data_IF_874169611758
#
_entry.id   IF_874169611758
#
_cell.length_a   1.000
_cell.length_b   1.000
_cell.length_c   1.000
_cell.angle_alpha   90.00
_cell.angle_beta   90.00
_cell.angle_gamma   90.00
#
_symmetry.space_group_name_H-M   'P 1'
#
loop_
_entity.id
_entity.type
_entity.pdbx_description
1 polymer ?
#
# COMPACT_ATOMS: atom_id res chain seq x y z
N UNK A 1 -49.84 -52.51 -17.57
CA UNK A 1 -49.67 -50.80 -16.72
C UNK A 1 -49.28 -50.95 -15.57
N UNK A 2 -48.38 -51.04 -15.18
CA UNK A 2 -48.07 -50.94 -13.41
C UNK A 2 -48.43 -49.66 -12.67
N UNK A 3 -48.82 -49.76 -11.78
CA UNK A 3 -48.92 -48.93 -10.61
C UNK A 3 -47.29 -48.17 -9.98
N UNK A 4 -47.24 -46.84 -9.70
CA UNK A 4 -46.77 -46.59 -8.94
C UNK A 4 -47.04 -45.08 -8.48
N UNK A 5 -47.27 -45.18 -6.97
CA UNK A 5 -47.51 -43.76 -6.66
C UNK A 5 -46.73 -43.50 -5.48
N UNK A 6 -45.83 -42.57 -5.56
CA UNK A 6 -44.52 -41.65 -5.07
C UNK A 6 -45.60 -40.50 -3.89
N UNK A 7 -45.37 -41.02 -2.95
CA UNK A 7 -46.04 -39.43 -1.58
C UNK A 7 -45.07 -38.25 -1.97
N UNK A 8 -45.86 -37.59 -0.90
CA UNK A 8 -45.43 -35.76 -0.96
C UNK A 8 -44.35 -35.45 -0.15
N UNK A 9 -43.63 -34.42 -0.76
CA UNK A 9 -42.47 -34.30 0.22
C UNK A 9 -42.78 -32.52 0.16
N UNK A 10 -43.34 -32.25 1.29
CA UNK A 10 -43.41 -30.91 1.33
C UNK A 10 -42.21 -30.04 2.01
N UNK A 11 -41.02 -29.34 1.02
CA UNK A 11 -40.17 -28.70 1.76
C UNK A 11 -40.55 -27.36 2.12
N UNK A 12 -40.24 -27.16 4.01
CA UNK A 12 -40.19 -25.85 4.34
C UNK A 12 -38.91 -24.86 3.98
N UNK A 13 -38.72 -23.38 3.91
CA UNK A 13 -37.34 -22.98 3.84
C UNK A 13 -37.10 -23.00 4.73
N UNK A 14 -35.69 -23.54 5.29
CA UNK A 14 -34.78 -22.96 5.90
C UNK A 14 -34.09 -21.81 5.90
N UNK A 15 -34.13 -20.52 6.71
CA UNK A 15 -33.90 -19.69 6.86
C UNK A 15 -32.69 -19.97 6.98
N UNK A 16 -31.54 -19.29 6.12
CA UNK A 16 -29.97 -19.15 5.65
C UNK A 16 -29.71 -17.59 6.85
N UNK A 17 -29.11 -18.01 7.81
CA UNK A 17 -28.47 -17.51 8.51
C UNK A 17 -27.00 -17.22 8.48
N UNK A 18 -26.56 -15.86 8.09
CA UNK A 18 -25.60 -15.24 7.48
C UNK A 18 -23.99 -16.22 8.65
N UNK A 19 -23.57 -16.62 7.66
CA UNK A 19 -22.11 -17.10 8.22
C UNK A 19 -21.03 -15.93 7.77
N UNK A 20 -20.75 -15.10 9.02
CA UNK A 20 -19.43 -14.20 9.32
C UNK A 20 -18.39 -15.41 9.22
N UNK A 21 -17.59 -15.44 8.01
CA UNK A 21 -16.32 -16.26 8.76
C UNK A 21 -14.99 -14.88 9.37
N UNK A 22 -14.87 -15.07 10.51
CA UNK A 22 -13.87 -14.55 10.92
C UNK A 22 -12.49 -14.56 10.67
N UNK A 23 -11.72 -13.54 10.22
CA UNK A 23 -10.28 -13.64 9.64
C UNK A 23 -9.14 -13.53 11.22
N UNK A 24 -9.67 -14.67 11.69
CA UNK A 24 -8.71 -14.79 12.69
C UNK A 24 -7.20 -15.43 12.67
N UNK A 25 -6.82 -15.63 11.35
CA UNK A 25 -5.58 -16.59 11.06
C UNK A 25 -3.91 -15.54 10.53
N UNK A 26 -4.07 -14.27 10.70
CA UNK A 26 -3.02 -13.60 10.37
C UNK A 26 -2.22 -13.16 11.45
N UNK A 27 -2.73 -13.90 12.86
CA UNK A 27 -1.99 -12.84 14.38
C UNK A 27 -0.62 -13.94 14.60
N UNK A 28 -0.68 -15.27 13.75
CA UNK A 28 0.37 -16.48 14.20
C UNK A 28 1.87 -16.34 13.60
N UNK A 29 1.83 -15.58 12.56
CA UNK A 29 3.14 -15.65 12.03
C UNK A 29 4.27 -14.62 12.44
N UNK A 30 4.40 -13.53 13.15
CA UNK A 30 5.18 -12.85 13.70
C UNK A 30 5.65 -12.99 15.28
N UNK A 31 4.98 -13.99 15.87
CA UNK A 31 6.06 -14.61 17.05
C UNK A 31 7.37 -15.26 17.31
N UNK A 32 8.03 -15.22 16.83
CA UNK A 32 9.78 -15.76 16.60
C UNK A 32 10.32 -15.26 15.97
N UNK A 33 11.45 -14.59 17.19
CA UNK A 33 12.70 -14.05 16.92
C UNK A 33 12.70 -12.64 17.68
N UNK A 34 12.32 -12.34 19.06
CA UNK A 34 13.11 -11.18 19.51
C UNK A 34 14.34 -11.85 20.59
N UNK A 35 15.41 -10.75 20.09
CA UNK A 35 16.84 -11.62 20.87
C UNK A 35 17.59 -10.14 21.19
N UNK A 36 17.12 -9.70 21.82
CA UNK A 36 18.17 -8.55 22.60
C UNK A 36 19.67 -8.38 22.21
N UNK A 37 20.53 -7.73 22.26
CA UNK A 37 21.24 -6.99 22.86
C UNK A 37 21.91 -6.02 22.23
N UNK A 38 21.64 -4.57 22.88
CA UNK A 38 22.32 -3.21 22.84
C UNK A 38 23.77 -2.78 22.91
N UNK A 39 24.43 -2.15 22.81
CA UNK A 39 25.92 -1.61 22.81
C UNK A 39 25.81 -0.09 23.47
N UNK A 40 26.69 0.67 24.32
CA UNK A 40 26.33 2.03 24.74
C UNK A 40 27.42 2.56 23.73
N UNK A 41 27.55 3.95 23.16
CA UNK A 41 28.84 4.19 22.37
C UNK A 41 30.03 4.70 23.69
N UNK A 42 31.34 4.33 23.29
CA UNK A 42 31.99 5.11 24.52
C UNK A 42 32.57 6.31 23.30
N UNK A 43 32.79 7.12 24.59
CA UNK A 43 33.10 8.51 24.15
C UNK A 43 35.22 8.40 24.38
N UNK A 44 35.32 8.54 22.99
CA UNK A 44 36.61 9.00 23.07
C UNK A 44 37.08 10.39 23.39
N UNK A 45 38.01 10.67 24.43
CA UNK A 45 38.09 11.70 24.58
C UNK A 45 39.80 11.54 24.16
N UNK A 46 40.10 12.85 23.11
CA UNK A 46 41.66 13.36 22.62
C UNK A 46 41.90 14.33 23.67
N UNK A 47 42.93 13.52 24.46
CA UNK A 47 44.41 14.46 25.35
C UNK A 47 44.89 15.16 24.28
N UNK A 48 43.78 16.62 24.30
CA UNK A 48 44.58 17.79 23.70
C UNK A 48 43.71 18.83 24.18
N UNK A 49 43.81 19.85 25.23
CA UNK A 49 43.15 20.83 25.42
C UNK A 49 43.66 21.50 24.92
N UNK A 50 42.71 22.68 24.16
CA UNK A 50 42.89 23.79 23.55
C UNK A 50 41.84 24.09 23.23
N UNK A 51 41.42 25.36 24.03
CA UNK A 51 40.13 26.05 23.78
C UNK A 51 40.68 27.25 22.90
N UNK A 52 39.97 28.12 21.59
CA UNK A 52 40.46 28.53 20.95
C UNK A 52 38.98 30.00 20.84
N UNK A 53 38.05 30.07 21.62
CA UNK A 53 37.79 31.18 22.34
C UNK A 53 38.33 32.53 22.51
N UNK A 54 39.14 33.28 21.54
CA UNK A 54 39.82 34.63 21.38
C UNK A 54 40.68 34.61 20.15
N UNK A 55 39.80 35.73 20.05
CA UNK A 55 40.90 36.96 19.06
C UNK A 55 39.45 38.01 17.93
N UNK A 56 39.56 39.01 17.86
CA UNK A 56 38.54 40.13 18.11
C UNK A 56 38.36 40.51 16.95
N UNK A 57 37.01 40.72 16.53
CA UNK A 57 36.50 41.85 15.56
C UNK A 57 37.18 42.72 14.30
N UNK A 58 36.32 42.99 13.27
CA UNK A 58 36.19 44.51 12.34
C UNK A 58 37.04 43.59 10.79
N UNK A 59 36.78 44.02 9.85
CA UNK A 59 35.36 44.86 9.15
C UNK A 59 35.59 44.53 7.53
N UNK A 60 34.64 44.40 6.74
CA UNK A 60 34.46 44.15 5.40
C UNK A 60 33.74 43.04 4.41
N UNK A 61 32.51 43.48 3.79
CA UNK A 61 31.83 43.88 2.55
C UNK A 61 32.48 43.03 1.74
N UNK A 62 31.02 42.47 0.72
CA UNK A 62 31.62 41.30 -0.43
C UNK A 62 30.44 40.30 -0.05
N UNK A 63 29.16 40.30 -0.41
CA UNK A 63 28.51 39.41 -0.25
C UNK A 63 28.35 39.12 -2.30
N UNK A 64 28.61 37.10 -1.44
CA UNK A 64 27.89 36.80 -2.38
C UNK A 64 27.88 35.10 -1.70
N UNK A 65 26.50 35.27 -0.71
CA UNK A 65 25.78 34.33 -0.17
C UNK A 65 25.30 33.17 -1.20
N UNK A 66 26.11 31.73 -1.37
CA UNK A 66 25.11 31.12 -2.11
C UNK A 66 24.07 31.02 -1.51
N UNK A 67 22.86 30.84 -1.43
CA UNK A 67 21.50 30.23 -1.54
C UNK A 67 21.48 28.81 -1.74
N UNK A 68 21.59 28.64 -0.16
CA UNK A 68 21.61 26.66 -0.19
C UNK A 68 19.93 27.10 -0.71
N UNK A 69 19.50 26.76 -1.24
CA UNK A 69 18.38 26.07 -1.55
C UNK A 69 18.12 25.07 -0.42
N UNK A 70 17.40 25.23 0.12
CA UNK A 70 16.80 24.53 1.67
C UNK A 70 15.34 23.80 0.85
N UNK A 71 16.03 22.60 0.57
CA UNK A 71 14.61 21.73 0.34
C UNK A 71 13.54 22.00 1.81
N UNK A 72 12.58 22.47 0.73
CA UNK A 72 11.33 22.73 1.89
C UNK A 72 10.77 21.50 2.26
N UNK A 73 11.23 20.81 3.42
CA UNK A 73 10.44 19.73 4.26
C UNK A 73 9.29 20.56 4.81
N UNK A 74 8.16 20.16 3.77
CA UNK A 74 7.00 20.60 3.64
C UNK A 74 6.11 20.33 5.73
N UNK A 75 6.73 21.69 6.45
CA UNK A 75 6.09 21.56 7.68
C UNK A 75 4.75 21.64 7.77
N UNK A 76 3.80 20.90 7.68
CA UNK A 76 2.61 21.43 8.43
C UNK A 76 2.56 22.11 9.97
N UNK A 77 1.03 22.75 9.80
CA UNK A 77 1.52 24.32 10.76
C UNK A 77 1.13 23.23 12.42
N UNK A 78 1.15 21.89 12.90
CA UNK A 78 1.34 21.06 13.68
C UNK A 78 3.15 20.63 13.98
N UNK A 79 3.98 21.19 13.21
CA UNK A 79 4.93 20.58 13.58
C UNK A 79 5.54 18.66 13.30
N UNK A 80 4.43 18.28 13.02
CA UNK A 80 4.59 17.04 12.37
C UNK A 80 5.26 16.58 10.97
N UNK A 81 5.99 16.07 10.90
CA UNK A 81 6.88 15.25 9.88
C UNK A 81 6.00 14.72 9.02
N UNK A 82 6.10 15.40 7.34
CA UNK A 82 5.67 14.45 6.39
C UNK A 82 6.49 12.92 6.28
N UNK A 83 5.57 11.91 6.57
CA UNK A 83 6.38 10.54 6.30
C UNK A 83 5.36 10.39 5.25
N UNK A 84 6.15 9.87 4.17
CA UNK A 84 5.61 9.32 2.99
C UNK A 84 5.12 8.34 2.50
N UNK A 85 4.96 7.40 3.73
CA UNK A 85 4.43 6.06 3.44
C UNK A 85 3.24 5.95 4.66
N UNK A 86 2.97 6.97 5.41
CA UNK A 86 1.75 7.24 5.85
C UNK A 86 0.41 7.57 5.62
N UNK A 87 -0.54 6.41 5.55
CA UNK A 87 -1.59 6.71 4.95
C UNK A 87 -2.86 7.24 5.98
N UNK A 88 -2.64 7.18 7.43
CA UNK A 88 -3.40 7.27 8.07
C UNK A 88 -2.96 8.82 9.28
N UNK A 89 -2.03 9.24 8.88
CA UNK A 89 -1.07 10.15 9.14
C UNK A 89 -0.97 10.31 10.40
N UNK A 90 -0.56 9.35 11.39
CA UNK A 90 0.11 9.10 12.92
C UNK A 90 1.15 9.14 13.11
N UNK A 91 2.04 9.28 11.90
CA UNK A 91 3.77 9.96 11.91
C UNK A 91 4.33 8.57 11.75
N UNK A 92 3.32 7.28 11.38
CA UNK A 92 4.90 5.89 11.29
C UNK A 92 4.47 5.68 10.18
N UNK A 93 5.87 4.78 8.93
CA UNK A 93 5.32 4.86 8.34
C UNK A 93 4.53 3.12 7.88
N UNK A 94 3.69 3.34 7.14
CA UNK A 94 3.15 2.31 6.69
C UNK A 94 3.71 0.98 5.70
N UNK A 95 3.02 0.14 5.72
CA UNK A 95 3.53 -0.94 4.40
C UNK A 95 2.15 -1.45 3.56
N UNK A 96 2.23 -0.61 2.25
CA UNK A 96 1.31 -2.10 1.04
C UNK A 96 2.31 -2.66 0.65
N UNK A 97 1.82 -4.26 0.54
CA UNK A 97 1.96 -5.22 -0.06
C UNK A 97 1.15 -6.03 -0.78
N UNK A 98 1.96 -6.29 -2.14
CA UNK A 98 0.82 -6.92 -3.21
C UNK A 98 1.06 -8.32 -2.93
N UNK A 99 -0.09 -8.90 -3.06
CA UNK A 99 -0.52 -10.51 -3.07
C UNK A 99 -0.73 -10.80 -4.40
N UNK A 100 -0.22 -10.78 -5.41
CA UNK A 100 -1.16 -10.98 -6.65
C UNK A 100 -1.26 -12.05 -6.68
N UNK A 101 -1.05 -13.32 -6.16
CA UNK A 101 -1.32 -14.89 -6.04
C UNK A 101 -2.74 -14.82 -6.01
N UNK A 102 -3.54 -14.03 -5.08
CA UNK A 102 -4.39 -14.30 -4.02
C UNK A 102 -5.63 -14.83 -4.66
N UNK A 103 -6.21 -15.95 -4.57
CA UNK A 103 -7.68 -16.12 -5.26
C UNK A 103 -8.53 -15.51 -4.35
N UNK A 104 -9.84 -14.96 -5.15
CA UNK A 104 -10.87 -13.93 -4.73
C UNK A 104 -12.04 -15.27 -4.80
N UNK A 105 -12.36 -16.24 -4.07
CA UNK A 105 -13.21 -16.86 -4.13
C UNK A 105 -12.83 -18.13 -5.16
N UNK A 106 -13.08 -18.10 -6.23
CA UNK A 106 -12.91 -19.27 -7.25
C UNK A 106 -12.34 -18.57 -8.31
N UNK A 107 -11.54 -17.25 -8.30
CA UNK A 107 -11.02 -16.30 -8.91
C UNK A 107 -9.44 -16.56 -8.93
N UNK A 108 -8.91 -17.64 -9.29
CA UNK A 108 -7.31 -17.89 -9.01
C UNK A 108 -6.42 -17.04 -9.25
N UNK A 109 -5.61 -16.25 -9.00
CA UNK A 109 -4.68 -15.03 -9.60
C UNK A 109 -5.48 -13.70 -9.63
N UNK A 110 -6.36 -13.42 -8.76
CA UNK A 110 -7.07 -12.65 -8.98
C UNK A 110 -6.47 -11.28 -7.89
N UNK A 111 -5.61 -11.35 -7.02
CA UNK A 111 -4.78 -11.03 -6.62
C UNK A 111 -5.66 -10.12 -5.91
N UNK A 112 -4.98 -9.29 -4.68
CA UNK A 112 -5.05 -8.19 -3.83
C UNK A 112 -4.03 -7.66 -3.22
N UNK A 113 -4.06 -6.49 -2.19
CA UNK A 113 -3.05 -5.60 -1.40
C UNK A 113 -3.78 -5.83 -0.15
N UNK A 114 -2.07 -6.16 0.61
CA UNK A 114 -2.54 -6.05 2.23
C UNK A 114 -1.65 -4.65 2.78
N UNK A 115 -2.20 -4.14 3.72
CA UNK A 115 -1.75 -3.00 4.32
C UNK A 115 -1.65 -3.29 5.74
N UNK A 116 0.04 -2.85 6.04
CA UNK A 116 0.25 -3.25 7.66
C UNK A 116 0.76 -1.67 7.66
N UNK A 117 -0.11 -1.16 9.44
CA UNK A 117 0.36 -0.46 10.28
C UNK A 117 1.66 -0.12 10.70
N UNK A 118 2.39 0.63 10.44
CA UNK A 118 3.59 1.19 11.62
C UNK A 118 3.06 1.91 12.99
N UNK A 119 3.87 1.42 13.51
CA UNK A 119 3.61 1.93 15.51
C UNK A 119 5.16 2.12 15.61
N UNK A 120 5.33 2.58 17.30
CA UNK A 120 6.35 2.63 17.40
C UNK A 120 7.25 1.44 17.85
N UNK A 121 6.77 0.64 17.93
CA UNK A 121 7.95 -0.73 17.69
C UNK A 121 7.87 -1.14 16.37
N UNK A 122 7.73 -1.11 15.84
CA UNK A 122 7.74 -1.25 13.59
C UNK A 122 6.48 -1.17 13.29
N UNK A 123 6.27 -2.28 11.90
CA UNK A 123 5.05 -2.41 11.89
C UNK A 123 4.19 -3.76 12.16
N UNK A 124 2.88 -3.27 12.25
CA UNK A 124 2.09 -4.20 13.06
C UNK A 124 0.89 -4.78 12.01
N UNK A 125 0.41 -6.04 12.50
CA UNK A 125 -0.65 -6.73 11.41
C UNK A 125 -1.97 -6.66 12.24
N UNK A 126 -2.03 -5.43 13.20
CA UNK A 126 -2.88 -5.04 13.96
C UNK A 126 -3.62 -3.93 13.24
N UNK A 127 -4.94 -4.20 12.93
CA UNK A 127 -5.90 -3.21 12.28
C UNK A 127 -5.16 -3.71 10.06
N UNK A 128 -4.52 -4.45 10.20
CA UNK A 128 -4.36 -5.21 9.20
C UNK A 128 -5.53 -4.99 8.03
N UNK A 129 -5.78 -4.53 6.92
CA UNK A 129 -6.70 -4.27 5.95
C UNK A 129 -6.18 -5.04 4.28
N UNK A 130 -7.01 -5.70 3.84
CA UNK A 130 -6.82 -6.01 2.40
C UNK A 130 -7.76 -5.65 1.49
N UNK A 131 -7.51 -5.44 0.23
CA UNK A 131 -8.34 -4.59 -0.63
C UNK A 131 -8.12 -5.37 -2.04
N UNK A 132 -9.20 -6.09 -2.64
CA UNK A 132 -9.29 -6.84 -3.93
C UNK A 132 -10.31 -5.79 -4.73
N UNK A 133 -10.16 -6.16 -6.15
CA UNK A 133 -11.60 -5.73 -7.14
C UNK A 133 -12.88 -5.52 -6.76
N UNK A 134 -13.38 -7.01 -5.90
CA UNK A 134 -14.65 -7.18 -5.24
C UNK A 134 -14.81 -6.56 -4.28
N UNK A 135 -13.72 -5.57 -3.67
CA UNK A 135 -13.96 -4.97 -2.10
C UNK A 135 -15.35 -3.76 -2.92
N UNK A 136 -15.68 -3.82 -1.90
CA UNK A 136 -16.96 -2.46 -2.09
C UNK A 136 -15.92 -0.84 -1.93
N UNK A 137 -16.97 -0.04 -3.19
CA UNK A 137 -16.73 0.73 -3.57
C UNK A 137 -14.87 0.99 -4.41
N UNK A 138 -14.81 -0.38 -4.61
CA UNK A 138 -13.42 -0.50 -5.55
C UNK A 138 -14.28 -0.58 -6.97
N UNK A 139 -13.66 0.09 -7.93
CA UNK A 139 -13.82 -0.36 -9.15
C UNK A 139 -13.70 -1.62 -9.92
N UNK A 140 -14.78 -2.13 -10.66
CA UNK A 140 -14.33 -3.42 -11.76
C UNK A 140 -14.91 -5.02 -10.81
N UNK A 141 -14.36 -5.42 -11.02
CA UNK A 141 -14.79 -6.55 -10.41
C UNK A 141 -13.34 -7.76 -10.46
N UNK A 142 -13.06 -8.28 -9.40
CA UNK A 142 -12.05 -9.74 -9.87
C UNK A 142 -12.54 -10.36 -10.75
N UNK A 143 -11.05 -10.76 -11.60
CA UNK A 143 -11.07 -11.82 -12.36
C UNK A 143 -10.14 -12.88 -12.27
N UNK A 144 -10.23 -13.92 -12.76
CA UNK A 144 -9.08 -14.83 -12.65
C UNK A 144 -7.73 -14.20 -13.52
N UNK A 145 -6.59 -14.33 -13.25
CA UNK A 145 -5.48 -13.75 -13.81
C UNK A 145 -5.59 -12.36 -13.82
N UNK A 146 -6.31 -11.27 -12.75
CA UNK A 146 -6.20 -10.11 -13.45
C UNK A 146 -4.96 -9.66 -12.24
N UNK A 147 -4.27 -10.38 -11.55
CA UNK A 147 -3.33 -10.20 -10.63
C UNK A 147 -3.40 -8.72 -9.78
N UNK A 148 -4.26 -8.36 -9.47
CA UNK A 148 -4.34 -7.19 -8.71
C UNK A 148 -3.29 -7.13 -8.03
N UNK A 149 -2.45 -6.00 -7.55
CA UNK A 149 -1.57 -5.68 -6.37
C UNK A 149 -0.09 -6.49 -7.36
N UNK A 150 -0.49 -6.85 -8.10
CA UNK A 150 0.74 -7.22 -9.10
C UNK A 150 1.78 -5.85 -8.84
N UNK A 151 1.56 -4.69 -8.75
CA UNK A 151 3.03 -3.65 -8.35
C UNK A 151 1.72 -2.92 -7.43
N UNK A 152 2.22 -1.97 -6.34
CA UNK A 152 1.82 -1.41 -5.33
C UNK A 152 2.87 -0.06 -5.16
N UNK A 153 2.17 0.83 -4.94
CA UNK A 153 3.08 2.04 -4.16
C UNK A 153 2.16 3.57 -3.78
N UNK A 154 3.05 3.58 -2.51
CA UNK A 154 2.56 4.70 -1.61
C UNK A 154 2.97 6.03 -2.12
N UNK A 155 1.95 7.00 -2.08
CA UNK A 155 2.53 8.48 -2.69
C UNK A 155 1.11 9.51 -2.23
N UNK A 156 1.53 10.28 -1.62
CA UNK A 156 0.28 11.53 -1.45
C UNK A 156 -0.29 12.15 -2.97
N UNK A 157 -0.96 11.64 -3.40
CA UNK A 157 -1.31 11.85 -4.88
C UNK A 157 -2.52 13.00 -4.01
N UNK A 158 -3.46 12.75 -3.39
CA UNK A 158 -4.32 14.01 -2.93
C UNK A 158 -4.17 15.16 -2.55
N UNK A 159 -2.70 15.21 -2.04
CA UNK A 159 -2.02 16.26 -1.43
C UNK A 159 -2.86 16.51 -0.22
N UNK A 160 -3.37 15.53 0.57
CA UNK A 160 -4.03 15.74 2.06
C UNK A 160 -3.13 15.59 2.77
N UNK A 161 -1.88 15.34 2.52
CA UNK A 161 -0.76 14.89 4.26
C UNK A 161 -0.86 13.82 4.36
N UNK A 162 -1.77 12.53 3.82
CA UNK A 162 -1.38 11.10 3.61
C UNK A 162 -1.12 10.42 2.96
N UNK A 163 -0.65 9.15 2.82
CA UNK A 163 -0.35 8.54 1.34
C UNK A 163 -1.54 7.59 1.02
N UNK A 164 -1.36 7.74 -0.24
CA UNK A 164 -2.35 7.12 -1.35
C UNK A 164 -1.77 6.16 -1.49
N UNK A 165 -2.85 4.79 -1.79
CA UNK A 165 -2.25 3.81 -2.61
C UNK A 165 -2.48 3.34 -3.96
N UNK A 166 -1.50 3.55 -4.66
CA UNK A 166 -1.91 3.29 -5.81
C UNK A 166 -1.27 1.60 -6.23
N UNK A 167 -2.40 0.56 -6.79
CA UNK A 167 -2.73 -0.64 -6.95
C UNK A 167 -2.20 -1.00 -8.56
N UNK A 168 -1.66 -2.04 -9.24
CA UNK A 168 -1.68 -2.26 -10.72
C UNK A 168 -2.19 -3.47 -10.80
N UNK A 169 -3.08 -4.21 -11.36
CA UNK A 169 -3.59 -5.00 -11.98
C UNK A 169 -3.28 -5.68 -13.26
N UNK A 170 -1.94 -5.89 -14.05
CA UNK A 170 -1.17 -5.83 -15.24
C UNK A 170 -2.12 -6.96 -15.99
N UNK A 171 -2.73 -7.70 -15.34
CA UNK A 171 -4.10 -8.93 -15.66
C UNK A 171 -5.09 -8.88 -16.79
N UNK A 172 -5.69 -7.37 -16.13
CA UNK A 172 -7.34 -6.95 -16.34
C UNK A 172 -7.28 -6.84 -17.83
N UNK A 173 -8.51 -7.83 -17.81
CA UNK A 173 -9.07 -7.60 -19.03
C UNK A 173 -10.28 -6.52 -19.35
N UNK A 174 -9.93 -5.93 -20.69
CA UNK A 174 -10.64 -4.19 -20.74
C UNK A 174 -11.89 -4.41 -22.26
N UNK A 175 -13.04 -5.38 -21.61
CA UNK A 175 -13.69 -5.78 -22.28
C UNK A 175 -13.09 -7.03 -22.95
N UNK A 176 -13.39 -6.75 -24.42
CA UNK A 176 -12.80 -8.04 -25.14
C UNK A 176 -10.90 -8.10 -25.22
N UNK A 177 -10.32 -6.76 -25.70
CA UNK A 177 -9.01 -6.89 -25.02
C UNK A 177 -8.25 -7.39 -24.20
N UNK A 178 -7.70 -8.64 -23.93
CA UNK A 178 -6.57 -9.50 -23.07
C UNK A 178 -5.43 -8.50 -22.49
N UNK A 179 -5.58 -8.44 -21.15
CA UNK A 179 -4.23 -8.44 -20.43
C UNK A 179 -4.04 -7.10 -21.25
N UNK A 180 -4.65 -6.20 -20.55
CA UNK A 180 -4.62 -4.63 -21.01
C UNK A 180 -4.35 -4.14 -19.47
N UNK A 181 -4.78 -4.58 -18.87
CA UNK A 181 -4.45 -4.11 -17.54
C UNK A 181 -4.68 -2.69 -16.85
N UNK A 182 -4.58 -2.61 -15.72
CA UNK A 182 -5.59 -1.63 -15.11
C UNK A 182 -4.17 -0.79 -13.58
N UNK A 183 -4.39 0.52 -13.30
CA UNK A 183 -4.30 0.97 -12.04
C UNK A 183 -5.24 1.26 -11.10
N UNK A 184 -5.41 1.36 -9.76
CA UNK A 184 -6.16 1.47 -8.66
C UNK A 184 -5.70 3.01 -8.02
N UNK A 185 -6.56 3.86 -7.52
CA UNK A 185 -6.16 4.99 -6.53
C UNK A 185 -7.09 4.64 -5.34
N UNK A 186 -6.37 4.67 -4.20
CA UNK A 186 -7.23 4.39 -3.10
C UNK A 186 -6.46 5.25 -2.01
N UNK A 187 -7.87 6.10 -1.27
CA UNK A 187 -7.19 7.39 -0.45
C UNK A 187 -6.37 6.74 0.84
N UNK A 188 -5.68 7.67 1.39
CA UNK A 188 -4.96 7.86 2.82
C UNK A 188 -6.33 8.54 3.29
N UNK A 189 -6.57 7.97 4.95
CA UNK A 189 -7.90 8.56 5.64
C UNK A 189 -7.11 8.16 7.03
N UNK A 190 -7.69 9.02 7.91
CA UNK A 190 -7.04 8.68 9.55
C UNK A 190 -7.84 7.63 10.28
N UNK A 191 -8.56 6.86 9.18
CA UNK A 191 -8.63 5.33 10.09
C UNK A 191 -8.42 4.52 9.24
N UNK A 192 -6.78 5.23 8.12
CA UNK A 192 -6.84 3.63 7.36
C UNK A 192 -6.94 4.06 5.54
N UNK A 193 -6.67 2.90 5.21
CA UNK A 193 -6.84 3.26 3.80
C UNK A 193 -8.52 3.47 3.17
N UNK A 194 -9.35 4.14 2.42
CA UNK A 194 -10.68 3.87 2.00
C UNK A 194 -10.70 3.80 0.27
N UNK A 195 -11.25 2.95 0.48
CA UNK A 195 -12.06 2.59 -1.17
C UNK A 195 -13.14 3.24 -1.55
N UNK A 196 -13.28 4.68 -0.58
CA UNK A 196 -14.66 5.61 -0.62
C UNK A 196 -13.84 6.66 -2.02
N UNK A 197 -14.45 6.81 -2.94
CA UNK A 197 -14.12 7.68 -4.33
C UNK A 197 -12.80 7.04 -4.50
N UNK A 198 -12.55 5.52 -4.74
CA UNK A 198 -11.35 5.13 -5.54
C UNK A 198 -12.05 5.43 -6.50
N UNK A 199 -10.73 5.37 -7.45
CA UNK A 199 -10.87 5.43 -8.84
C UNK A 199 -9.89 3.79 -9.48
N UNK A 200 -9.99 3.91 -10.92
CA UNK A 200 -9.18 2.77 -12.06
C UNK A 200 -9.30 4.03 -12.72
N UNK A 201 -7.71 3.31 -13.53
CA UNK A 201 -7.41 3.76 -15.14
C UNK A 201 -6.45 2.90 -15.43
N UNK A 202 -7.07 2.97 -16.83
CA UNK A 202 -6.70 1.57 -17.94
C UNK A 202 -6.39 2.67 -19.19
N UNK A 203 -5.67 1.99 -20.33
CA UNK A 203 -5.05 2.51 -21.56
C UNK A 203 -6.01 3.01 -22.32
N UNK A 204 -7.72 2.33 -22.43
CA UNK A 204 -8.49 2.71 -23.10
C UNK A 204 -9.15 4.23 -22.87
N UNK A 205 -8.97 4.58 -21.06
CA UNK A 205 -9.34 5.49 -20.73
C UNK A 205 -8.88 6.95 -21.04
N UNK A 206 -7.24 6.75 -21.47
CA UNK A 206 -6.51 7.50 -21.71
C UNK A 206 -6.22 7.70 -23.17
N UNK A 207 -6.50 6.91 -23.93
CA UNK A 207 -6.41 6.86 -25.22
C UNK A 207 -4.83 5.93 -25.58
N UNK A 208 -4.28 5.07 -24.45
CA UNK A 208 -3.08 4.22 -24.88
C UNK A 208 -3.30 3.21 -25.41
N UNK A 209 -2.30 2.70 -26.21
CA UNK A 209 -2.19 0.95 -26.83
C UNK A 209 -2.68 0.18 -25.61
N UNK A 210 -3.57 -0.40 -25.83
CA UNK A 210 -4.16 -1.43 -24.69
C UNK A 210 -4.23 -2.82 -25.30
N UNK A 211 -3.92 -3.67 -26.35
CA UNK A 211 -3.41 -5.12 -26.66
C UNK A 211 -2.33 -5.50 -25.93
N UNK A 212 -2.28 -6.24 -25.20
CA UNK A 212 -1.42 -7.15 -24.10
C UNK A 212 -0.38 -5.86 -23.37
N UNK A 213 -1.23 -4.70 -23.35
CA UNK A 213 -0.41 -3.27 -22.66
C UNK A 213 0.19 -3.75 -20.88
N UNK A 214 -0.42 -4.48 -20.56
CA UNK A 214 0.20 -4.91 -19.05
C UNK A 214 0.29 -3.91 -18.18
N UNK A 215 -0.59 -3.02 -18.70
CA UNK A 215 -0.66 -1.12 -17.93
C UNK A 215 -0.87 -1.74 -16.47
N UNK A 216 -0.08 -1.07 -15.62
CA UNK A 216 0.07 -1.14 -14.18
C UNK A 216 1.31 -2.43 -13.97
N UNK A 217 1.94 -2.60 -14.62
CA UNK A 217 2.69 -3.86 -14.16
C UNK A 217 3.82 -3.08 -12.90
N UNK A 218 4.39 -2.02 -13.43
CA UNK A 218 5.30 -0.89 -12.97
C UNK A 218 4.81 0.43 -12.52
N UNK A 219 4.03 0.61 -11.69
CA UNK A 219 4.05 1.91 -11.00
C UNK A 219 5.09 2.86 -10.59
N UNK A 220 5.91 3.38 -11.15
CA UNK A 220 8.11 2.80 -10.77
C UNK A 220 7.31 4.63 -10.01
N UNK A 221 8.49 4.09 -8.70
CA UNK A 221 9.63 4.90 -8.01
C UNK A 221 10.45 4.04 -7.44
N UNK A 222 10.78 3.14 -6.89
CA UNK A 222 12.02 2.53 -6.52
C UNK A 222 12.14 1.34 -7.56
N UNK A 223 12.41 1.18 -8.57
CA UNK A 223 13.25 -0.14 -8.77
C UNK A 223 13.94 -1.03 -7.87
N UNK A 224 13.43 -1.89 -7.11
CA UNK A 224 14.14 -2.87 -6.95
C UNK A 224 14.89 -3.49 -8.29
N UNK A 225 15.91 -4.02 -7.64
CA UNK A 225 16.46 -4.67 -9.44
C UNK A 225 16.13 -4.95 -10.96
N UNK A 226 15.22 -4.92 -11.50
CA UNK A 226 14.98 -5.07 -12.74
C UNK A 226 14.19 -7.04 -12.53
N UNK A 227 13.95 -7.17 -11.76
CA UNK A 227 13.19 -8.66 -12.33
C UNK A 227 12.03 -8.72 -13.47
N UNK A 228 12.61 -8.81 -14.33
CA UNK A 228 11.62 -9.36 -15.57
C UNK A 228 10.73 -10.91 -15.20
N UNK A 229 9.81 -10.65 -15.18
CA UNK A 229 8.78 -11.80 -14.72
C UNK A 229 8.43 -12.24 -16.01
N UNK A 230 8.87 -13.65 -16.16
CA UNK A 230 8.74 -14.62 -17.74
C UNK A 230 7.54 -14.32 -18.10
#
# INVERSE_FOLDING_TARGET
MSRTTIGRFRVSPRRVTSVRRDFSAISDLVRARGGNRGHPPTRHVDRRGRDPDRFARRTGSGGHRVREDRVREGRLRSGRRLVREDFDGDGYPDLAVGVPGEAIGSKAKAGAVVLLKGDKDGLTGKGARAFHQDTADVPGAAEPGDVFGGSVRLLDVTRDGRADLVAGAPGEDLGAVRNGGAVWLLRGAAAGLTASRSSAQNPTDIGAPAAKALFGLNPSGHNGSGTVIP
#
